data_IF_352056882478
#
_entry.id   IF_352056882478
#
_cell.length_a   1.000
_cell.length_b   1.000
_cell.length_c   1.000
_cell.angle_alpha   90.00
_cell.angle_beta   90.00
_cell.angle_gamma   90.00
#
_symmetry.space_group_name_H-M   'P 1'
#
loop_
_entity.id
_entity.type
_entity.pdbx_description
1 polymer ?
#
# COMPACT_ATOMS: atom_id res chain seq x y z
N UNK A 1 3.08 -0.73 -28.17
CA UNK A 1 3.35 -0.79 -26.83
C UNK A 1 2.08 -0.51 -26.18
N UNK A 2 1.25 -1.90 -25.48
CA UNK A 2 0.12 -1.74 -24.94
C UNK A 2 0.38 -0.61 -23.66
N UNK A 3 -0.51 0.37 -23.65
CA UNK A 3 -0.85 1.05 -22.88
C UNK A 3 -1.01 0.36 -20.98
N UNK A 4 -0.02 0.35 -20.25
CA UNK A 4 -0.38 -0.08 -19.29
C UNK A 4 -2.10 1.00 -18.78
N UNK A 5 -3.40 -0.29 -18.13
CA UNK A 5 -4.20 0.01 -17.57
C UNK A 5 -4.25 0.68 -15.91
N UNK A 6 -4.99 1.69 -15.55
CA UNK A 6 -4.73 2.31 -14.37
C UNK A 6 -5.18 0.66 -13.32
N UNK A 7 -6.12 0.07 -13.75
CA UNK A 7 -6.20 -1.14 -13.05
C UNK A 7 -4.79 -2.00 -12.80
N UNK A 8 -3.81 -2.22 -13.68
CA UNK A 8 -3.07 -3.24 -13.94
C UNK A 8 -2.32 -2.55 -13.14
N UNK A 9 -2.24 -0.85 -12.73
CA UNK A 9 -1.51 -0.37 -11.68
C UNK A 9 -1.75 -0.35 -10.53
N UNK A 10 -2.95 -0.58 -10.17
CA UNK A 10 -3.42 -0.80 -8.65
C UNK A 10 -3.19 -2.23 -8.14
N UNK A 11 -3.19 -3.17 -8.96
CA UNK A 11 -3.01 -4.86 -9.18
C UNK A 11 -1.45 -4.77 -8.78
N UNK A 12 -0.50 -4.11 -9.85
CA UNK A 12 0.84 -3.56 -9.00
C UNK A 12 1.47 -3.04 -7.72
N UNK A 13 0.65 -1.88 -7.40
CA UNK A 13 0.73 -1.19 -6.14
C UNK A 13 0.66 -2.48 -5.17
N UNK A 14 -0.47 -3.38 -5.20
CA UNK A 14 -0.93 -4.33 -3.87
C UNK A 14 0.11 -5.33 -4.08
N UNK A 15 0.79 -5.84 -5.18
CA UNK A 15 2.03 -7.20 -4.87
C UNK A 15 3.02 -6.06 -4.85
N UNK A 16 2.59 -4.94 -4.50
CA UNK A 16 4.63 -4.41 -4.57
C UNK A 16 4.01 -4.26 -3.15
N UNK A 17 3.12 -3.77 -2.71
CA UNK A 17 2.69 -3.45 -1.15
C UNK A 17 2.88 -4.45 0.04
N UNK A 18 2.04 -6.28 -0.50
CA UNK A 18 2.42 -7.39 0.42
C UNK A 18 3.67 -7.81 0.11
N UNK A 19 3.98 -7.68 -0.99
CA UNK A 19 5.49 -8.09 -1.15
C UNK A 19 6.59 -7.42 -0.46
N UNK A 20 6.48 -6.36 -0.31
CA UNK A 20 7.46 -5.69 1.22
C UNK A 20 7.49 -5.94 2.22
N UNK A 21 6.29 -6.09 2.58
CA UNK A 21 5.79 -6.50 4.03
C UNK A 21 6.18 -8.20 3.89
N UNK A 22 5.86 -8.91 3.11
CA UNK A 22 6.36 -10.25 2.63
C UNK A 22 8.50 -10.23 3.12
N UNK A 23 8.70 -9.53 2.45
CA UNK A 23 10.31 -9.12 2.71
C UNK A 23 10.38 -8.96 4.13
N UNK A 24 9.82 -8.02 4.45
CA UNK A 24 10.43 -7.43 5.56
C UNK A 24 9.83 -8.27 6.68
N UNK A 25 8.75 -9.53 6.57
CA UNK A 25 8.52 -10.41 7.86
C UNK A 25 9.64 -11.83 7.52
N UNK A 26 10.45 -12.11 6.55
CA UNK A 26 11.54 -12.87 6.18
C UNK A 26 12.94 -12.73 7.04
N UNK A 27 12.96 -10.89 6.61
CA UNK A 27 14.27 -10.47 7.36
C UNK A 27 13.93 -10.31 8.70
N UNK A 28 12.30 -10.12 9.30
CA UNK A 28 12.04 -10.64 10.93
C UNK A 28 12.64 -11.47 10.74
N UNK A 29 12.36 -12.80 10.32
CA UNK A 29 12.34 -13.61 11.10
C UNK A 29 13.99 -14.36 11.08
N UNK A 30 14.36 -14.22 9.85
CA UNK A 30 15.95 -14.79 9.60
C UNK A 30 16.82 -13.61 10.36
N UNK A 31 16.65 -12.65 10.66
CA UNK A 31 17.59 -11.25 11.07
C UNK A 31 17.50 -10.73 12.21
N UNK A 32 16.31 -11.14 12.56
CA UNK A 32 15.41 -10.38 14.18
C UNK A 32 15.11 -8.72 13.67
N UNK A 33 15.26 -8.35 12.20
CA UNK A 33 15.26 -6.95 11.92
C UNK A 33 14.53 -6.41 10.22
N UNK A 34 13.05 -6.05 10.71
CA UNK A 34 12.12 -5.93 9.40
C UNK A 34 12.84 -4.80 8.99
N UNK A 35 12.20 -4.89 7.58
CA UNK A 35 12.49 -3.41 6.78
C UNK A 35 12.10 -2.38 7.11
N UNK A 36 11.10 -2.39 7.56
CA UNK A 36 10.57 -1.02 7.90
C UNK A 36 10.12 -1.31 9.94
N UNK A 37 9.82 -0.29 10.08
CA UNK A 37 9.19 -0.05 11.46
C UNK A 37 8.44 -0.96 11.89
N UNK A 38 7.37 -0.87 11.23
CA UNK A 38 5.58 -1.35 11.23
C UNK A 38 5.43 -2.56 11.98
N UNK A 39 4.87 -3.29 12.13
CA UNK A 39 4.54 -4.92 12.40
C UNK A 39 4.08 -5.36 10.33
N UNK A 40 4.85 -6.13 10.31
CA UNK A 40 5.00 -7.18 8.77
C UNK A 40 3.49 -7.78 8.44
N UNK A 41 3.14 -8.16 9.63
CA UNK A 41 1.97 -9.06 9.44
C UNK A 41 0.82 -8.54 9.94
N UNK A 42 0.85 -7.10 10.34
CA UNK A 42 -0.46 -6.78 10.07
C UNK A 42 -0.55 -5.75 8.69
N UNK A 43 0.41 -5.30 8.48
CA UNK A 43 1.14 -4.95 7.17
C UNK A 43 0.54 -5.87 5.73
N UNK A 44 0.51 -7.12 5.71
CA UNK A 44 0.15 -8.05 4.85
C UNK A 44 -1.35 -8.28 5.29
N UNK A 45 -1.92 -8.42 6.46
CA UNK A 45 -3.52 -8.98 6.13
C UNK A 45 -4.38 -7.35 6.03
N UNK A 46 -3.97 -6.07 6.19
CA UNK A 46 -4.28 -4.45 5.90
C UNK A 46 -4.51 -4.83 4.64
N UNK A 47 -3.17 -5.19 3.75
CA UNK A 47 -3.11 -4.71 2.80
C UNK A 47 -3.98 -5.94 1.41
N UNK A 48 -4.25 -7.15 2.11
CA UNK A 48 -4.76 -8.25 1.66
C UNK A 48 -6.59 -7.98 1.56
N UNK A 49 -6.68 -7.71 2.78
CA UNK A 49 -8.34 -6.94 3.13
C UNK A 49 -8.57 -6.28 1.99
N UNK A 50 -7.81 -5.12 1.97
CA UNK A 50 -8.06 -3.82 0.87
C UNK A 50 -7.89 -4.46 -0.66
N UNK A 51 -7.00 -5.59 -0.85
CA UNK A 51 -7.06 -5.75 -2.09
C UNK A 51 -8.23 -6.66 -2.25
N UNK A 52 -8.67 -7.14 -1.61
CA UNK A 52 -10.29 -8.06 -1.73
C UNK A 52 -11.27 -7.14 -2.07
N UNK A 53 -11.33 -5.57 -1.16
CA UNK A 53 -12.31 -5.00 -1.15
C UNK A 53 -12.71 -3.91 -2.55
N UNK A 54 -10.87 -3.90 -3.03
CA UNK A 54 -10.82 -2.92 -4.41
C UNK A 54 -11.30 -3.83 -5.44
N UNK A 55 -10.82 -5.29 -5.74
CA UNK A 55 -11.47 -6.24 -6.88
C UNK A 55 -13.05 -6.68 -6.65
N UNK A 56 -13.66 -6.17 -5.57
CA UNK A 56 -14.91 -6.99 -5.38
C UNK A 56 -15.96 -5.45 -5.74
N UNK A 57 -14.93 -4.36 -6.90
CA UNK A 57 -15.66 -2.97 -7.37
C UNK A 57 -17.11 -3.59 -8.01
N UNK A 58 -17.27 -4.96 -8.95
CA UNK A 58 -18.38 -4.85 -9.96
C UNK A 58 -19.51 -5.58 -9.34
N UNK A 59 -19.05 -5.98 -7.62
CA UNK A 59 -19.95 -6.96 -7.02
C UNK A 59 -20.62 -5.38 -6.02
N UNK A 60 -19.91 -4.41 -5.65
CA UNK A 60 -20.02 -3.68 -4.28
C UNK A 60 -21.07 -2.50 -5.29
N UNK A 61 -22.03 -1.96 -4.64
CA UNK A 61 -23.06 -0.65 -4.77
C UNK A 61 -21.62 0.77 -4.68
N UNK A 62 -22.09 1.30 -6.31
CA UNK A 62 -20.16 2.14 -5.93
C UNK A 62 -20.27 3.04 -5.05
N UNK A 63 -21.31 3.34 -4.20
CA UNK A 63 -20.82 4.65 -3.20
C UNK A 63 -20.11 4.18 -2.44
N UNK A 64 -20.30 2.58 -1.96
CA UNK A 64 -19.96 1.66 -0.41
C UNK A 64 -18.57 1.38 -1.02
N UNK A 65 -18.24 1.24 -2.17
CA UNK A 65 -17.03 0.67 -3.07
C UNK A 65 -15.79 1.90 -3.19
N UNK A 66 -16.57 3.51 -3.24
CA UNK A 66 -15.76 4.80 -2.96
C UNK A 66 -15.85 5.11 -1.68
N UNK A 67 -16.71 4.59 -0.65
CA UNK A 67 -16.41 4.39 0.71
C UNK A 67 -15.25 3.89 1.20
N UNK A 68 -15.35 2.67 0.83
CA UNK A 68 -13.67 1.95 1.51
C UNK A 68 -12.41 2.51 0.62
N UNK A 69 -12.60 2.72 -0.89
CA UNK A 69 -10.98 3.00 -1.06
C UNK A 69 -11.11 4.38 -0.59
N UNK A 70 -11.90 5.50 0.11
CA UNK A 70 -11.21 6.73 0.53
C UNK A 70 -10.97 6.43 1.78
N UNK A 71 -11.32 5.41 2.48
CA UNK A 71 -11.12 5.35 3.97
C UNK A 71 -9.77 4.34 3.49
N UNK A 72 -9.50 3.67 2.84
CA UNK A 72 -8.47 3.39 2.35
C UNK A 72 -7.01 4.13 2.10
N UNK A 73 -7.06 4.90 1.38
CA UNK A 73 -6.56 6.23 1.07
C UNK A 73 -6.45 7.37 2.46
N UNK A 74 -6.97 7.47 2.62
CA UNK A 74 -6.65 8.29 4.54
C UNK A 74 -5.96 7.45 5.35
N UNK A 75 -5.87 6.02 5.28
CA UNK A 75 -5.14 5.08 6.16
C UNK A 75 -3.78 4.91 5.16
N UNK A 76 -3.91 4.64 4.13
CA UNK A 76 -2.47 4.99 3.54
C UNK A 76 -1.28 6.29 3.65
N UNK A 77 -2.36 7.41 3.94
CA UNK A 77 -1.45 8.72 3.65
C UNK A 77 -1.41 8.87 5.53
N UNK A 78 -2.24 8.65 6.50
CA UNK A 78 -1.32 8.90 7.76
C UNK A 78 -0.33 7.68 8.13
N UNK A 79 -0.22 6.40 8.10
CA UNK A 79 -0.20 5.27 8.55
C UNK A 79 1.48 4.89 7.66
N UNK A 80 1.34 5.07 6.11
CA UNK A 80 2.37 4.59 4.91
C UNK A 80 2.80 5.86 4.39
N UNK A 81 2.54 6.93 4.94
CA UNK A 81 3.27 8.31 4.23
C UNK A 81 3.56 9.27 5.49
N UNK A 82 2.60 10.01 6.07
CA UNK A 82 3.14 10.68 7.13
C UNK A 82 4.06 10.30 8.29
N UNK A 83 3.34 9.28 8.82
CA UNK A 83 4.30 8.83 9.74
C UNK A 83 5.11 8.21 9.97
N UNK A 84 5.92 8.00 8.10
CA UNK A 84 7.51 7.60 7.83
C UNK A 84 7.89 8.77 7.30
N UNK A 85 7.39 10.09 7.32
CA UNK A 85 8.07 11.25 7.28
C UNK A 85 8.31 12.01 8.01
N UNK A 86 7.15 11.87 9.47
CA UNK A 86 7.38 12.83 10.27
C UNK A 86 7.89 12.17 11.57
N UNK A 87 7.77 10.97 12.00
CA UNK A 87 7.61 10.11 13.38
C UNK A 87 8.73 9.24 13.06
N UNK A 88 9.19 8.39 11.67
CA UNK A 88 10.26 7.24 12.11
C UNK A 88 11.56 8.21 11.32
N UNK A 89 12.57 8.28 12.08
CA UNK A 89 13.70 8.24 11.48
C UNK A 89 13.85 7.30 10.38
N UNK A 90 14.85 7.56 9.10
CA UNK A 90 15.72 6.75 8.30
C UNK A 90 16.54 5.85 8.93
N UNK A 91 16.96 5.67 10.46
CA UNK A 91 17.76 4.89 10.94
C UNK A 91 16.35 3.78 11.53
N UNK A 92 16.02 3.99 11.83
CA UNK A 92 14.64 2.82 12.05
C UNK A 92 14.42 1.61 11.36
N UNK A 93 15.12 1.87 10.31
CA UNK A 93 14.39 0.89 9.19
C UNK A 93 16.37 -0.01 9.12
N UNK A 94 15.83 -0.92 7.96
CA UNK A 94 17.19 -1.60 8.07
C UNK A 94 18.34 -0.98 7.04
N UNK A 95 17.45 -0.02 6.34
CA UNK A 95 18.63 0.92 5.37
C UNK A 95 17.71 1.95 5.04
N UNK A 96 18.72 2.74 4.12
CA UNK A 96 17.91 4.03 3.84
C UNK A 96 16.83 3.37 2.62
N UNK A 97 17.53 2.25 1.60
CA UNK A 97 16.96 1.98 0.58
C UNK A 97 15.62 1.39 0.97
N UNK A 98 15.49 0.77 2.07
CA UNK A 98 14.24 0.54 2.95
C UNK A 98 13.26 1.02 3.10
N UNK A 99 13.40 2.26 3.90
CA UNK A 99 12.81 3.73 3.87
C UNK A 99 12.22 4.02 3.00
N UNK A 100 13.18 4.70 1.87
CA UNK A 100 12.61 5.04 0.58
C UNK A 100 11.63 4.34 0.05
N UNK A 101 11.90 2.85 -0.26
CA UNK A 101 11.19 2.02 -0.92
C UNK A 101 9.81 1.90 -0.54
N UNK A 102 9.68 1.95 0.80
CA UNK A 102 8.15 1.91 1.56
C UNK A 102 7.34 3.34 1.55
N UNK A 103 8.06 4.26 1.47
CA UNK A 103 7.55 5.36 1.23
C UNK A 103 7.13 5.75 -0.35
N UNK A 104 7.85 5.07 -1.24
CA UNK A 104 7.11 5.42 -2.62
C UNK A 104 6.26 4.54 -3.14
N UNK A 105 6.30 3.08 -2.46
CA UNK A 105 5.49 2.34 -2.36
C UNK A 105 3.94 2.75 -2.38
N UNK A 106 3.79 3.31 -0.61
CA UNK A 106 2.41 4.00 -0.18
C UNK A 106 2.39 5.09 -1.45
N UNK A 107 3.08 5.96 -1.40
CA UNK A 107 2.91 6.96 -2.27
C UNK A 107 2.15 6.99 -3.80
N UNK A 108 3.26 5.78 -4.41
CA UNK A 108 2.44 5.23 -5.70
C UNK A 108 1.09 4.64 -5.55
N UNK A 109 1.08 3.86 -4.59
CA UNK A 109 -0.48 3.48 -4.39
C UNK A 109 -1.91 4.40 -3.74
N UNK A 110 -0.97 5.62 -3.22
CA UNK A 110 -2.37 6.69 -3.11
C UNK A 110 -2.36 7.51 -4.28
N UNK A 111 -1.60 7.82 -5.17
CA UNK A 111 -1.83 7.97 -6.67
C UNK A 111 -2.84 7.32 -7.71
N UNK A 112 -2.43 5.98 -7.76
CA UNK A 112 -2.91 4.66 -8.51
C UNK A 112 -4.31 4.95 -8.14
N UNK A 113 -4.59 4.75 -6.74
CA UNK A 113 -6.20 4.52 -6.14
C UNK A 113 -7.09 5.53 -6.46
N UNK A 114 -6.60 6.54 -5.97
CA UNK A 114 -7.05 8.40 -6.46
C UNK A 114 -7.50 8.53 -7.91
N UNK A 115 -6.73 8.23 -8.85
CA UNK A 115 -6.53 7.89 -10.15
C UNK A 115 -7.84 7.18 -10.51
N UNK A 116 -8.07 6.06 -10.06
CA UNK A 116 -8.66 4.85 -10.29
C UNK A 116 -9.97 5.57 -10.08
N UNK A 117 -10.57 5.59 -9.17
CA UNK A 117 -11.50 6.20 -8.12
C UNK A 117 -12.20 7.53 -9.01
N UNK A 118 -11.31 8.53 -9.18
CA UNK A 118 -11.80 9.75 -10.42
C UNK A 118 -12.29 8.86 -11.37
N UNK A 119 -11.44 8.26 -12.35
CA UNK A 119 -12.24 7.45 -13.48
C UNK A 119 -13.52 6.89 -13.72
N UNK A 120 -13.83 6.13 -12.23
CA UNK A 120 -15.26 5.82 -12.05
C UNK A 120 -16.52 6.55 -11.77
N UNK A 121 -16.04 7.82 -11.67
CA UNK A 121 -16.95 8.92 -11.27
C UNK A 121 -17.58 9.40 -12.04
N UNK A 122 -16.82 9.51 -13.48
CA UNK A 122 -17.23 9.11 -14.92
C UNK A 122 -17.83 9.27 -15.57
#
# INVERSE_FOLDING_TARGET
MPELSIHTLCELYFVLAVGYNIVSQVRSDLLRRPLAATDPVFGILVMSVFYLIWSSGDILIPSVWNAFVILYLLLILRFGVIKHLLTYSAEVYSSRLAWFSAISINIFGVGVLALEMMMQIQ
#
